data_IF_330551668236
#
_entry.id   IF_330551668236
#
_cell.length_a   1.000
_cell.length_b   1.000
_cell.length_c   1.000
_cell.angle_alpha   90.00
_cell.angle_beta   90.00
_cell.angle_gamma   90.00
#
_symmetry.space_group_name_H-M   'P 1'
#
loop_
_entity.id
_entity.type
_entity.pdbx_description
1 polymer ?
#
# COMPACT_ATOMS: atom_id res chain seq x y z
N UNK A 1 6.98 -14.46 -0.29
CA UNK A 1 7.44 -12.63 0.53
C UNK A 1 6.70 -12.53 1.23
N UNK A 2 7.26 -11.73 2.31
CA UNK A 2 6.29 -11.10 3.52
C UNK A 2 7.07 -10.39 4.28
N UNK A 3 6.44 -8.83 4.39
CA UNK A 3 7.05 -8.21 5.13
C UNK A 3 5.54 -7.66 6.06
N UNK A 4 6.30 -7.29 7.60
CA UNK A 4 5.21 -6.81 8.45
C UNK A 4 6.06 -5.60 9.16
N UNK A 5 5.46 -4.54 9.46
CA UNK A 5 6.22 -3.62 10.06
C UNK A 5 4.81 -2.87 11.09
N UNK A 6 5.53 -2.18 12.22
CA UNK A 6 4.90 -1.31 12.91
C UNK A 6 5.76 -0.33 13.34
N UNK A 7 5.02 0.81 13.31
CA UNK A 7 5.71 2.12 12.57
C UNK A 7 5.00 3.12 13.71
N UNK A 8 5.70 3.84 14.53
CA UNK A 8 4.48 5.39 14.72
C UNK A 8 4.78 6.46 14.29
N UNK A 9 4.07 7.07 14.21
CA UNK A 9 3.63 8.23 12.78
C UNK A 9 3.12 9.49 13.88
N UNK A 10 4.08 10.73 13.84
CA UNK A 10 2.97 11.56 14.52
C UNK A 10 1.68 12.52 13.67
N UNK A 11 1.03 11.46 13.20
CA UNK A 11 0.07 11.91 12.98
C UNK A 11 -1.74 11.02 13.30
N UNK A 12 -2.90 12.02 13.00
CA UNK A 12 -4.17 10.67 13.66
C UNK A 12 -4.31 9.71 12.97
N UNK A 13 -4.79 8.93 13.36
CA UNK A 13 -5.42 7.70 13.01
C UNK A 13 -6.05 8.24 11.87
N UNK A 14 -7.27 9.08 11.64
CA UNK A 14 -7.95 8.99 10.86
C UNK A 14 -6.95 9.70 9.48
N UNK A 15 -6.44 10.49 9.77
CA UNK A 15 -5.79 11.58 9.21
C UNK A 15 -4.77 10.37 8.05
N UNK A 16 -4.20 9.53 8.63
CA UNK A 16 -3.53 8.28 8.06
C UNK A 16 -4.11 7.52 7.30
N UNK A 17 -5.64 6.94 7.77
CA UNK A 17 -6.18 6.46 7.26
C UNK A 17 -6.71 7.00 5.92
N UNK A 18 -6.96 8.15 5.92
CA UNK A 18 -7.21 9.12 4.73
C UNK A 18 -6.54 9.18 3.72
N UNK A 19 -5.62 9.32 3.98
CA UNK A 19 -4.20 9.22 2.84
C UNK A 19 -4.11 7.72 2.72
N UNK A 20 -3.90 6.64 2.90
CA UNK A 20 -3.44 5.58 2.35
C UNK A 20 -4.65 5.31 1.65
N UNK A 21 -6.15 5.30 1.84
CA UNK A 21 -7.25 5.23 1.22
C UNK A 21 -7.28 6.06 -0.16
N UNK A 22 -6.44 6.93 -0.53
CA UNK A 22 -6.91 7.74 -1.49
C UNK A 22 -6.27 7.07 -2.70
N UNK A 23 -6.36 6.20 -3.25
CA UNK A 23 -5.10 5.19 -3.96
C UNK A 23 -4.94 6.54 -5.18
N UNK A 24 -5.99 6.73 -5.64
CA UNK A 24 -5.79 7.81 -6.72
C UNK A 24 -4.70 8.51 -6.70
N UNK A 25 -3.71 9.39 -5.54
CA UNK A 25 -3.44 9.98 -5.46
C UNK A 25 -1.63 9.31 -5.33
N UNK A 26 -1.58 7.84 -5.35
CA UNK A 26 -0.58 7.15 -4.95
C UNK A 26 0.60 7.84 -6.23
N UNK A 27 0.29 7.59 -7.31
CA UNK A 27 1.44 8.36 -8.21
C UNK A 27 1.82 9.71 -7.97
N UNK A 28 1.31 10.49 -7.02
CA UNK A 28 2.35 11.28 -7.07
C UNK A 28 3.51 11.16 -5.66
N UNK A 29 3.46 10.27 -5.29
CA UNK A 29 4.21 10.66 -3.72
C UNK A 29 4.53 8.91 -3.79
N UNK A 30 4.40 7.33 -4.15
CA UNK A 30 4.28 6.46 -4.10
C UNK A 30 5.61 6.23 -5.04
N UNK A 31 7.24 5.70 -4.59
CA UNK A 31 7.89 5.28 -5.31
C UNK A 31 7.60 3.66 -6.56
N UNK A 32 7.91 3.97 -7.88
CA UNK A 32 7.45 2.26 -8.49
C UNK A 32 6.22 2.62 -8.93
N UNK A 33 5.02 3.73 -8.31
CA UNK A 33 3.85 3.89 -8.51
C UNK A 33 3.87 4.59 -9.81
N UNK A 34 3.29 4.33 -10.91
CA UNK A 34 3.45 5.32 -12.58
C UNK A 34 2.04 5.57 -12.61
N UNK A 35 1.09 4.91 -12.09
CA UNK A 35 -0.19 5.07 -12.67
C UNK A 35 -1.23 4.71 -11.16
N UNK A 36 -2.48 4.72 -11.38
CA UNK A 36 -3.45 4.50 -10.02
C UNK A 36 -4.76 5.01 -11.01
N UNK A 37 -6.16 3.70 -11.21
CA UNK A 37 -7.10 4.30 -11.51
C UNK A 37 -8.26 3.61 -10.38
N UNK A 38 -9.17 4.23 -9.95
CA UNK A 38 -10.13 3.78 -8.78
C UNK A 38 -11.71 3.38 -10.13
N UNK A 39 -12.38 2.09 -9.57
CA UNK A 39 -13.16 2.50 -10.39
C UNK A 39 -14.30 1.37 -9.10
N UNK A 40 -16.22 1.42 -9.50
CA UNK A 40 -16.76 0.62 -8.98
C UNK A 40 -16.30 1.31 -7.66
N UNK A 41 -16.38 2.10 -7.40
CA UNK A 41 -16.71 2.91 -5.95
C UNK A 41 -17.67 3.01 -5.23
N UNK A 42 -18.01 2.00 -4.31
CA UNK A 42 -18.90 2.07 -3.51
C UNK A 42 -18.17 2.72 -1.91
N UNK A 43 -19.21 2.76 -0.88
CA UNK A 43 -19.30 3.54 0.26
C UNK A 43 -17.89 3.13 0.68
N UNK A 44 -17.66 1.97 1.40
CA UNK A 44 -16.76 0.97 2.03
C UNK A 44 -15.83 0.04 0.91
N UNK A 45 -15.86 0.04 -0.02
CA UNK A 45 -15.06 -0.75 -1.30
C UNK A 45 -14.87 0.11 -2.51
N UNK A 46 -13.70 -0.44 -3.28
CA UNK A 46 -13.95 -0.15 -4.35
C UNK A 46 -12.57 -0.92 -5.32
N UNK A 47 -12.77 -1.16 -6.28
CA UNK A 47 -11.47 -1.90 -7.55
C UNK A 47 -10.44 -0.30 -7.59
N UNK A 48 -9.10 -0.73 -7.44
CA UNK A 48 -8.38 -0.58 -8.17
C UNK A 48 -7.17 -1.19 -9.31
N UNK A 49 -6.60 -0.38 -10.05
CA UNK A 49 -5.96 -1.04 -11.06
C UNK A 49 -4.69 -0.03 -10.65
N UNK A 50 -3.76 -0.52 -10.25
CA UNK A 50 -2.39 -0.21 -10.06
C UNK A 50 -1.21 -0.22 -11.58
N UNK A 51 -0.27 0.37 -11.42
CA UNK A 51 0.75 0.03 -13.23
C UNK A 51 1.99 0.77 -11.82
N UNK A 52 2.54 -0.29 -11.47
CA UNK A 52 3.95 -0.48 -11.12
C UNK A 52 5.32 -0.57 -12.15
N UNK A 53 6.19 0.07 -11.96
CA UNK A 53 7.48 0.17 -13.02
C UNK A 53 8.65 0.01 -12.04
N UNK A 54 9.26 -0.87 -12.62
CA UNK A 54 10.91 -0.72 -11.44
C UNK A 54 11.99 -1.23 -13.20
N UNK A 55 12.50 -0.51 -13.16
CA UNK A 55 14.20 -0.67 -14.16
C UNK A 55 13.24 -0.64 -15.51
N UNK A 56 13.29 -1.37 -15.86
CA UNK A 56 12.32 -2.10 -17.32
C UNK A 56 11.28 -2.59 -17.49
N UNK A 57 10.87 -3.37 -16.25
CA UNK A 57 9.74 -4.22 -15.75
C UNK A 57 8.60 -2.87 -15.77
N UNK A 58 7.13 -3.30 -16.30
CA UNK A 58 6.50 -2.57 -16.13
C UNK A 58 4.85 -3.23 -15.64
N UNK A 59 3.96 -3.44 -15.14
CA UNK A 59 3.13 -4.35 -14.27
C UNK A 59 1.90 -3.50 -14.09
N UNK A 60 0.80 -4.28 -14.16
CA UNK A 60 -0.37 -3.85 -14.08
C UNK A 60 -1.17 -4.77 -12.93
N UNK A 61 -1.50 -4.70 -11.68
CA UNK A 61 -2.39 -5.41 -11.22
C UNK A 61 -3.92 -4.72 -10.24
N UNK A 62 -4.65 -5.56 -10.39
CA UNK A 62 -6.00 -4.97 -10.06
C UNK A 62 -6.29 -5.73 -8.61
N UNK A 63 -6.66 -4.78 -7.46
CA UNK A 63 -6.97 -5.36 -6.50
C UNK A 63 -8.44 -4.76 -6.36
N UNK A 64 -9.28 -5.19 -5.05
CA UNK A 64 -10.35 -4.59 -4.25
C UNK A 64 -9.61 -4.35 -3.23
N UNK A 65 -10.20 -3.29 -2.60
CA UNK A 65 -9.92 -2.67 -1.69
C UNK A 65 -11.14 -2.38 -0.41
N UNK A 66 -11.55 -2.74 0.78
CA UNK A 66 -12.00 -2.32 1.86
C UNK A 66 -11.77 -1.91 2.38
N UNK A 67 -12.69 -0.33 2.98
CA UNK A 67 -12.15 0.29 3.98
C UNK A 67 -12.61 -0.14 5.14
N UNK A 68 -12.45 -0.37 6.37
CA UNK A 68 -13.20 0.18 7.66
C UNK A 68 -13.01 1.05 8.46
N UNK A 69 -14.12 2.28 8.42
CA UNK A 69 -13.86 3.42 8.27
C UNK A 69 -13.74 3.69 10.52
N UNK A 70 -14.53 2.69 11.08
CA UNK A 70 -14.52 2.42 12.35
C UNK A 70 -13.38 2.04 13.22
N UNK A 71 -12.88 0.69 12.45
CA UNK A 71 -11.33 0.33 13.14
C UNK A 71 -10.37 0.42 12.46
N UNK A 72 -10.28 1.55 11.57
CA UNK A 72 -9.06 2.38 10.89
C UNK A 72 -8.52 1.28 10.71
N UNK A 73 -9.08 0.40 9.22
CA UNK A 73 -8.48 -0.98 8.49
C UNK A 73 -8.58 -0.73 7.13
N UNK A 74 -7.44 -1.01 6.58
CA UNK A 74 -7.63 -1.26 4.91
C UNK A 74 -7.42 -2.53 4.80
N UNK A 75 -7.92 -3.22 3.88
CA UNK A 75 -8.42 -4.93 3.24
C UNK A 75 -7.45 -4.47 1.83
N UNK A 76 -6.56 -5.08 1.53
CA UNK A 76 -6.35 -5.15 -0.22
C UNK A 76 -6.52 -6.78 -0.83
N UNK A 77 -7.29 -7.13 -1.52
CA UNK A 77 -7.31 -8.25 -1.79
C UNK A 77 -7.06 -8.44 -3.14
N UNK A 78 -6.33 -9.05 -3.50
CA UNK A 78 -5.40 -9.33 -5.23
C UNK A 78 -6.82 -9.70 -5.85
N UNK A 79 -6.73 -9.36 -7.08
CA UNK A 79 -8.02 -9.97 -7.96
C UNK A 79 -6.87 -10.34 -9.43
N UNK A 80 -6.23 -9.89 -10.22
CA UNK A 80 -5.47 -9.58 -11.55
C UNK A 80 -3.89 -9.32 -11.33
N UNK A 81 -3.17 -9.99 -11.89
CA UNK A 81 -1.86 -9.01 -12.65
C UNK A 81 -0.87 -10.46 -12.43
N UNK A 82 0.39 -9.82 -12.22
CA UNK A 82 1.75 -10.38 -12.18
C UNK A 82 1.56 -11.44 -10.99
N UNK A 83 0.75 -11.47 -10.63
CA UNK A 83 0.91 -12.43 -8.89
C UNK A 83 0.24 -13.91 -8.81
N UNK A 84 0.99 -14.75 -8.33
CA UNK A 84 0.22 -15.73 -8.03
C UNK A 84 -0.90 -15.60 -6.26
N UNK A 85 -0.16 -14.99 -5.70
CA UNK A 85 -0.70 -14.10 -4.82
C UNK A 85 -0.53 -12.65 -4.02
N UNK A 86 -1.16 -12.18 -3.45
CA UNK A 86 -0.92 -10.70 -3.22
C UNK A 86 -1.74 -10.38 -1.71
N UNK A 87 -1.28 -10.45 0.01
CA UNK A 87 -2.21 -10.38 0.31
C UNK A 87 -1.69 -8.74 1.14
N UNK A 88 -2.41 -7.62 1.54
CA UNK A 88 -1.88 -6.89 1.82
C UNK A 88 -3.34 -6.08 3.08
N UNK A 89 -2.69 -5.58 4.24
CA UNK A 89 -3.60 -4.75 5.37
C UNK A 89 -3.06 -4.05 5.88
N UNK A 90 -3.55 -2.87 6.22
CA UNK A 90 -3.33 -1.62 7.27
C UNK A 90 -3.95 -1.28 8.57
N UNK A 91 -3.62 -1.65 9.50
CA UNK A 91 -4.41 -0.59 10.71
C UNK A 91 -3.81 0.49 11.52
N UNK A 92 -4.28 1.41 11.67
CA UNK A 92 -4.15 2.31 11.88
C UNK A 92 -4.81 2.39 13.65
N UNK A 93 -3.90 2.37 14.15
CA UNK A 93 -4.20 2.59 15.87
C UNK A 93 -3.80 3.77 16.85
N UNK A 94 -4.70 4.55 17.37
CA UNK A 94 -4.45 5.41 18.60
C UNK A 94 -3.42 5.03 18.95
N UNK A 95 -2.25 5.78 19.29
CA UNK A 95 -1.36 6.40 20.44
C UNK A 95 -0.97 7.27 20.70
N UNK A 96 -0.26 7.39 22.42
CA UNK A 96 -0.28 8.53 22.73
C UNK A 96 1.00 9.60 21.73
N UNK A 97 1.57 8.85 20.98
CA UNK A 97 2.61 10.05 20.47
C UNK A 97 2.38 9.92 18.85
N UNK A 98 1.01 10.19 18.52
CA UNK A 98 0.37 10.36 17.43
C UNK A 98 -0.68 8.62 16.68
N UNK A 99 -0.31 7.79 16.35
CA UNK A 99 -0.37 6.46 15.44
C UNK A 99 0.49 5.39 14.96
N UNK A 100 -0.25 4.16 15.60
CA UNK A 100 0.54 3.19 15.48
C UNK A 100 0.42 2.45 14.42
N UNK A 101 1.26 2.34 13.27
CA UNK A 101 0.70 2.24 11.85
C UNK A 101 1.47 0.49 12.02
N UNK A 102 0.16 -0.53 11.75
CA UNK A 102 0.62 -1.73 11.16
C UNK A 102 0.29 -1.71 10.09
N UNK A 103 1.70 -2.36 9.05
CA UNK A 103 1.85 -2.82 7.89
C UNK A 103 1.52 -4.04 7.59
N UNK A 104 1.19 -4.93 6.39
CA UNK A 104 1.75 -6.46 6.04
C UNK A 104 1.72 -6.47 4.47
N UNK A 105 2.26 -7.35 3.80
CA UNK A 105 2.77 -7.51 2.52
C UNK A 105 2.91 -8.73 2.42
N UNK A 106 2.17 -10.07 1.62
CA UNK A 106 2.85 -10.95 1.61
C UNK A 106 2.51 -11.14 -0.06
N UNK A 107 3.35 -11.71 -0.83
CA UNK A 107 2.97 -11.73 -2.27
C UNK A 107 4.04 -12.75 -2.86
N UNK A 108 3.76 -13.37 -3.87
CA UNK A 108 4.47 -14.21 -4.92
C UNK A 108 4.07 -13.68 -6.13
N UNK A 109 5.67 -13.91 -7.28
CA UNK A 109 4.97 -13.25 -8.34
C UNK A 109 4.53 -14.91 -9.18
N UNK A 110 4.61 -14.24 -10.13
CA UNK A 110 4.11 -15.75 -11.34
C UNK A 110 5.35 -16.30 -12.01
N UNK A 111 6.08 -15.02 -12.08
CA UNK A 111 7.41 -15.07 -12.95
C UNK A 111 8.65 -15.32 -11.66
N UNK A 112 9.11 -16.66 -12.25
CA UNK A 112 10.33 -17.10 -11.57
C UNK A 112 11.41 -15.75 -11.66
N UNK A 113 11.22 -15.39 -12.69
CA UNK A 113 12.62 -14.42 -12.91
C UNK A 113 12.29 -12.97 -11.66
N UNK A 114 11.37 -12.19 -11.49
CA UNK A 114 10.71 -11.32 -11.01
C UNK A 114 10.41 -11.63 -9.83
N UNK A 115 10.30 -12.75 -9.38
CA UNK A 115 10.12 -13.46 -7.64
C UNK A 115 11.63 -13.25 -7.54
N UNK A 116 13.00 -13.76 -8.03
CA UNK A 116 14.00 -14.07 -7.77
C UNK A 116 15.01 -12.22 -7.41
N UNK A 117 14.59 -11.65 -8.55
CA UNK A 117 15.07 -10.19 -8.60
C UNK A 117 14.18 -9.66 -7.31
N UNK A 118 13.25 -9.42 -6.78
CA UNK A 118 12.20 -8.82 -5.95
C UNK A 118 12.77 -9.93 -4.22
N UNK A 119 13.64 -11.12 -4.40
CA UNK A 119 13.80 -11.66 -2.70
C UNK A 119 14.92 -10.85 -2.24
N UNK A 120 16.04 -10.22 -3.06
CA UNK A 120 17.21 -9.26 -2.30
C UNK A 120 16.62 -7.97 -2.17
N UNK A 121 15.57 -7.21 -2.74
CA UNK A 121 15.26 -5.81 -2.56
C UNK A 121 13.94 -5.37 -1.85
N UNK A 122 13.24 -6.69 -1.29
CA UNK A 122 11.82 -6.70 -1.08
C UNK A 122 11.85 -6.10 0.21
N UNK A 123 12.46 -6.09 1.25
CA UNK A 123 12.44 -5.56 2.70
C UNK A 123 12.47 -4.02 2.61
N UNK A 124 13.78 -3.40 1.71
CA UNK A 124 14.22 -2.41 1.31
C UNK A 124 13.05 -1.62 0.81
N UNK A 125 12.46 -2.31 -0.15
CA UNK A 125 11.54 -1.64 -1.06
C UNK A 125 10.04 -1.16 -0.17
N UNK A 126 9.35 -2.42 0.91
CA UNK A 126 8.45 -1.98 1.59
C UNK A 126 8.61 -0.92 2.56
N UNK A 127 10.07 -0.73 2.93
CA UNK A 127 10.07 0.10 3.99
C UNK A 127 10.29 1.28 3.37
N UNK A 128 10.70 1.68 1.71
CA UNK A 128 10.78 3.00 1.07
C UNK A 128 9.83 3.23 0.69
N UNK A 129 8.38 2.41 0.61
CA UNK A 129 7.11 2.31 0.33
C UNK A 129 6.58 3.01 1.42
N UNK A 130 6.29 2.48 3.02
CA UNK A 130 5.84 3.08 4.18
C UNK A 130 6.03 4.42 4.42
N UNK A 131 7.77 4.63 4.57
CA UNK A 131 8.53 5.96 4.38
C UNK A 131 7.59 6.90 3.70
N UNK A 132 7.19 6.89 2.44
CA UNK A 132 7.13 7.89 1.50
C UNK A 132 5.82 8.11 1.69
N UNK A 133 4.85 7.20 2.09
CA UNK A 133 3.46 7.95 3.18
C UNK A 133 3.49 8.65 4.72
N UNK A 134 5.20 8.07 5.43
CA UNK A 134 4.74 9.03 6.43
C UNK A 134 5.32 10.36 5.64
N UNK A 135 6.21 10.80 4.80
CA UNK A 135 7.04 11.81 3.91
C UNK A 135 5.46 12.59 3.58
N UNK A 136 4.71 11.85 3.10
CA UNK A 136 3.39 12.74 1.88
C UNK A 136 2.26 12.99 3.25
N UNK A 137 2.69 12.67 4.87
CA UNK A 137 1.24 12.66 5.85
C UNK A 137 2.15 14.10 6.31
N UNK A 138 3.47 13.80 6.38
CA UNK A 138 4.18 15.73 6.94
C UNK A 138 4.08 16.40 6.16
N UNK A 139 3.95 16.05 4.89
CA UNK A 139 4.12 17.12 4.21
C UNK A 139 2.55 18.00 4.00
N UNK A 140 1.64 16.94 3.94
CA UNK A 140 -0.11 17.26 4.26
C UNK A 140 -0.86 17.52 5.42
N UNK A 141 -0.29 17.29 6.80
CA UNK A 141 -0.77 17.81 7.94
C UNK A 141 -0.11 18.18 8.79
N UNK A 142 0.90 18.76 8.35
CA UNK A 142 1.86 19.62 9.61
C UNK A 142 1.32 21.41 9.59
#
# INVERSE_FOLDING_TARGET
MKHEERRIIKHTPSNLFKLVSDVKKYPEFLPWCLGARVKNNCKNNFEADLIIGFKIYKEIYSSEIFLDNFNKKIIVNYKDGPFEHLENYWVFKDNKNGCEVQFMVDFKFKSIFLQTLMETLFSEAARRMVGAFEKRANELYN
#
